data_IF_298641823083
#
_entry.id   IF_298641823083
#
_cell.length_a   1.000
_cell.length_b   1.000
_cell.length_c   1.000
_cell.angle_alpha   90.00
_cell.angle_beta   90.00
_cell.angle_gamma   90.00
#
_symmetry.space_group_name_H-M   'P 1'
#
loop_
_entity.id
_entity.type
_entity.pdbx_description
1 polymer ?
#
# COMPACT_ATOMS: atom_id res chain seq x y z
N UNK A 1 29.12 1.47 -52.31
CA UNK A 1 27.95 2.08 -52.00
C UNK A 1 26.73 1.55 -51.35
N UNK A 2 26.37 0.60 -51.99
CA UNK A 2 24.99 -0.05 -51.12
C UNK A 2 24.99 -0.66 -50.11
N UNK A 3 26.15 -1.23 -49.71
CA UNK A 3 26.20 -1.88 -48.42
C UNK A 3 26.68 -0.26 -47.22
N UNK A 4 26.95 0.38 -47.51
CA UNK A 4 27.14 1.28 -46.74
C UNK A 4 26.10 2.21 -46.22
N UNK A 5 25.13 2.56 -47.70
CA UNK A 5 23.39 2.97 -47.34
C UNK A 5 23.05 2.04 -46.20
N UNK A 6 22.74 0.70 -46.89
CA UNK A 6 21.98 -0.46 -46.34
C UNK A 6 22.45 -0.64 -44.52
N UNK A 7 23.73 -0.55 -43.92
CA UNK A 7 24.03 -0.37 -42.77
C UNK A 7 24.09 0.93 -42.16
N UNK A 8 24.05 1.84 -42.48
CA UNK A 8 24.05 3.20 -41.89
C UNK A 8 21.87 3.51 -41.49
N UNK A 9 20.79 2.99 -42.72
CA UNK A 9 19.99 2.72 -42.43
C UNK A 9 19.30 1.89 -41.18
N UNK A 10 19.51 0.59 -41.04
CA UNK A 10 20.15 -0.74 -39.86
C UNK A 10 20.10 0.36 -38.63
N UNK A 11 21.44 0.71 -38.79
CA UNK A 11 21.70 1.49 -37.40
C UNK A 11 20.38 2.65 -37.19
N UNK A 12 20.03 3.42 -37.94
CA UNK A 12 19.24 4.41 -37.94
C UNK A 12 17.55 3.94 -36.97
N UNK A 13 17.11 2.44 -37.76
CA UNK A 13 16.31 1.81 -37.09
C UNK A 13 16.37 1.26 -35.60
N UNK A 14 17.96 0.83 -35.39
CA UNK A 14 18.25 0.65 -34.00
C UNK A 14 18.02 1.84 -33.00
N UNK A 15 18.52 2.64 -33.39
CA UNK A 15 18.31 4.01 -32.21
C UNK A 15 17.09 4.08 -32.23
N UNK A 16 16.05 4.27 -33.16
CA UNK A 16 14.83 4.36 -33.14
C UNK A 16 14.01 3.73 -32.20
N UNK A 17 14.22 2.24 -32.30
CA UNK A 17 13.95 0.71 -31.42
C UNK A 17 14.04 1.67 -30.51
N UNK A 18 15.45 1.34 -29.97
CA UNK A 18 16.18 1.65 -28.67
C UNK A 18 15.51 2.94 -27.77
N UNK A 19 15.23 3.85 -28.76
CA UNK A 19 14.66 5.28 -28.10
C UNK A 19 13.07 4.92 -27.88
N UNK A 20 12.31 4.24 -28.73
CA UNK A 20 11.36 4.13 -28.10
C UNK A 20 10.90 2.85 -27.22
N UNK A 21 11.71 2.01 -26.89
CA UNK A 21 12.24 0.89 -25.54
C UNK A 21 12.27 1.72 -24.46
N UNK A 22 13.50 2.64 -24.47
CA UNK A 22 13.76 3.75 -23.40
C UNK A 22 12.90 4.37 -22.69
N UNK A 23 11.69 5.12 -23.51
CA UNK A 23 10.78 6.26 -23.46
C UNK A 23 9.61 5.23 -22.62
N UNK A 24 9.15 4.23 -23.33
CA UNK A 24 8.24 3.06 -22.86
C UNK A 24 8.43 2.26 -21.81
N UNK A 25 9.84 2.15 -21.24
CA UNK A 25 10.46 2.27 -19.97
C UNK A 25 10.01 3.37 -19.03
N UNK A 26 10.95 4.52 -19.11
CA UNK A 26 10.24 5.43 -18.29
C UNK A 26 8.98 6.46 -18.06
N UNK A 27 8.06 6.04 -18.90
CA UNK A 27 6.75 6.44 -19.28
C UNK A 27 5.92 6.19 -18.14
N UNK A 28 6.36 4.73 -18.14
CA UNK A 28 5.56 3.81 -17.28
C UNK A 28 6.03 3.40 -15.36
N UNK A 29 6.81 4.48 -15.26
CA UNK A 29 7.15 3.90 -14.04
C UNK A 29 6.30 5.50 -12.79
N UNK A 30 5.02 4.77 -12.19
CA UNK A 30 4.37 5.10 -11.28
C UNK A 30 3.66 6.39 -11.23
N UNK A 31 2.39 7.18 -12.43
CA UNK A 31 1.62 7.79 -12.22
C UNK A 31 1.00 7.35 -11.58
N UNK A 32 0.68 6.04 -10.87
CA UNK A 32 -0.55 5.36 -10.05
C UNK A 32 0.21 5.57 -8.55
N UNK A 33 1.04 5.98 -8.43
CA UNK A 33 1.34 6.13 -7.10
C UNK A 33 1.93 7.56 -6.88
N UNK A 34 1.34 8.01 -5.35
CA UNK A 34 1.88 9.51 -5.38
C UNK A 34 1.77 9.69 -3.70
N UNK A 35 2.65 10.63 -3.52
CA UNK A 35 2.91 11.08 -2.04
C UNK A 35 1.77 12.02 -1.61
N UNK A 36 1.18 11.93 -0.40
CA UNK A 36 -0.07 12.90 -0.27
C UNK A 36 -0.24 13.15 1.61
N UNK A 37 -0.68 14.13 1.74
CA UNK A 37 -1.02 14.29 3.28
C UNK A 37 -2.23 13.63 3.99
N UNK A 38 -2.61 13.71 5.02
CA UNK A 38 -3.89 12.68 5.48
C UNK A 38 -4.62 13.52 4.93
N UNK A 39 -5.12 14.61 5.41
CA UNK A 39 -6.42 15.54 4.62
C UNK A 39 -6.66 14.93 2.85
N UNK A 40 -6.11 14.63 2.24
CA UNK A 40 -6.25 14.05 0.91
C UNK A 40 -6.51 12.78 0.95
N UNK A 41 -6.58 11.61 2.16
CA UNK A 41 -6.92 10.28 2.20
C UNK A 41 -8.22 10.12 1.81
N UNK A 42 -9.25 10.99 2.64
CA UNK A 42 -10.39 10.88 2.45
C UNK A 42 -11.14 11.08 0.72
N UNK A 43 -10.75 11.82 0.02
CA UNK A 43 -10.42 12.29 -1.77
C UNK A 43 -10.28 11.43 -2.40
N UNK A 44 -9.27 10.24 -1.63
CA UNK A 44 -7.94 9.74 -2.56
C UNK A 44 -9.21 8.11 -2.51
N UNK A 45 -10.04 7.61 -1.33
CA UNK A 45 -10.56 6.44 -1.01
C UNK A 45 -12.21 6.90 -1.09
N UNK A 46 -12.66 7.75 -1.61
CA UNK A 46 -13.55 8.24 -1.83
C UNK A 46 -14.81 8.01 -0.58
N UNK A 47 -14.38 8.44 0.56
CA UNK A 47 -14.68 8.33 2.02
C UNK A 47 -15.30 10.05 2.05
N UNK A 48 -16.37 9.82 3.25
CA UNK A 48 -16.65 11.02 3.68
C UNK A 48 -16.10 11.77 5.10
N UNK A 49 -14.88 10.97 5.76
CA UNK A 49 -14.41 11.13 6.42
C UNK A 49 -12.69 10.91 6.86
N UNK A 50 -12.02 11.30 7.42
CA UNK A 50 -10.78 11.14 7.93
C UNK A 50 -10.77 9.89 8.63
N UNK A 51 -9.73 8.61 8.00
CA UNK A 51 -10.14 7.50 8.80
C UNK A 51 -9.28 7.72 10.41
N UNK A 52 -9.39 6.97 11.21
CA UNK A 52 -8.81 6.90 12.81
C UNK A 52 -7.40 6.45 12.47
N UNK A 53 -6.30 6.50 12.01
CA UNK A 53 -4.72 6.54 11.99
C UNK A 53 -4.30 6.36 13.30
N UNK A 54 -3.33 5.44 13.34
CA UNK A 54 -2.69 5.81 15.16
C UNK A 54 -1.63 7.17 14.78
N UNK A 55 -2.04 7.46 16.13
CA UNK A 55 -0.89 8.77 16.89
C UNK A 55 0.53 8.58 16.72
N UNK A 56 0.96 7.46 15.81
CA UNK A 56 2.27 7.31 15.70
C UNK A 56 2.62 8.46 14.62
N UNK A 57 4.05 8.95 14.67
CA UNK A 57 5.03 9.78 13.98
C UNK A 57 4.93 9.05 12.34
N UNK A 58 4.22 9.89 11.81
CA UNK A 58 4.06 8.98 10.39
C UNK A 58 5.34 9.77 9.50
N UNK A 59 5.73 9.01 8.67
CA UNK A 59 7.02 9.51 7.64
C UNK A 59 6.43 10.00 6.07
N UNK A 60 6.22 9.11 5.69
CA UNK A 60 5.00 9.40 4.44
C UNK A 60 3.91 9.03 4.36
N UNK A 61 2.65 9.23 3.15
CA UNK A 61 1.71 8.67 2.87
C UNK A 61 2.00 8.37 1.31
N UNK A 62 1.49 7.54 1.03
CA UNK A 62 1.69 7.11 -0.78
C UNK A 62 0.16 6.51 -0.88
N UNK A 63 -0.49 7.47 -1.81
CA UNK A 63 -1.69 6.92 -2.45
C UNK A 63 -1.40 5.92 -3.68
N UNK A 64 -1.79 4.94 -3.96
CA UNK A 64 -1.98 4.39 -5.26
C UNK A 64 -3.52 4.52 -5.90
N UNK A 65 -3.56 4.41 -7.27
CA UNK A 65 -4.90 5.15 -7.71
C UNK A 65 -4.32 4.51 -9.64
N UNK A 66 -4.56 3.67 -9.98
CA UNK A 66 -4.42 3.32 -11.09
C UNK A 66 -5.72 3.21 -12.04
N UNK A 67 -7.17 3.76 -11.76
CA UNK A 67 -8.40 3.98 -11.76
C UNK A 67 -9.08 2.69 -12.39
N UNK A 68 -8.53 1.38 -12.40
CA UNK A 68 -8.55 0.12 -12.20
C UNK A 68 -9.26 -0.94 -11.34
N UNK A 69 -8.09 -1.07 -10.41
CA UNK A 69 -8.63 -1.21 -8.92
C UNK A 69 -8.93 -0.36 -7.86
N UNK A 70 -9.56 -0.74 -6.77
CA UNK A 70 -9.80 -0.20 -5.46
C UNK A 70 -8.46 1.07 -5.03
N UNK A 71 -8.52 2.32 -5.07
CA UNK A 71 -7.81 2.70 -5.13
C UNK A 71 -7.21 2.80 -2.88
N UNK A 72 -5.38 3.03 -3.07
CA UNK A 72 -5.53 2.23 -1.64
C UNK A 72 -4.55 3.18 -1.01
N UNK A 73 -4.61 3.74 0.32
CA UNK A 73 -3.27 4.68 0.81
C UNK A 73 -2.81 3.68 1.96
N UNK A 74 -1.08 3.94 1.62
CA UNK A 74 -0.35 3.22 2.74
C UNK A 74 0.14 4.33 3.63
N UNK A 75 -0.27 4.60 4.69
CA UNK A 75 0.62 5.01 5.98
C UNK A 75 2.10 4.72 6.11
N UNK A 76 3.12 5.13 6.06
CA UNK A 76 4.26 4.80 6.80
C UNK A 76 5.06 5.40 7.95
N UNK A 77 4.61 4.36 8.95
CA UNK A 77 5.15 5.39 10.34
C UNK A 77 6.60 5.14 10.66
N UNK A 78 7.13 6.19 11.34
CA UNK A 78 8.39 6.39 12.08
C UNK A 78 9.03 5.03 13.10
N UNK A 79 8.09 4.69 13.90
CA UNK A 79 8.13 3.27 14.33
C UNK A 79 8.64 1.90 12.87
N UNK A 80 8.33 1.98 11.87
CA UNK A 80 8.24 0.84 10.55
C UNK A 80 7.30 0.23 10.37
N UNK A 81 5.88 0.31 11.37
CA UNK A 81 4.49 -0.38 10.59
C UNK A 81 4.45 0.48 9.65
N UNK A 82 3.79 -0.43 8.79
CA UNK A 82 2.89 0.10 7.47
C UNK A 82 1.14 0.40 7.85
N UNK A 83 0.50 0.79 7.74
CA UNK A 83 -0.75 0.82 7.33
C UNK A 83 -1.37 1.47 6.22
N UNK A 84 -2.10 -0.26 5.70
CA UNK A 84 -2.92 0.57 4.05
C UNK A 84 -4.54 0.39 4.80
N UNK A 85 -4.54 1.30 4.04
CA UNK A 85 -6.20 1.67 4.12
C UNK A 85 -6.83 1.45 2.48
N UNK A 86 -7.46 0.67 2.56
CA UNK A 86 -8.61 0.36 1.17
C UNK A 86 -10.39 0.32 1.34
N UNK A 87 -11.00 0.41 0.26
CA UNK A 87 -12.46 0.23 0.79
C UNK A 87 -12.82 -1.35 0.81
N UNK A 88 -12.19 -2.08 0.47
CA UNK A 88 -12.26 -3.47 0.50
C UNK A 88 -11.34 -4.37 1.26
N UNK A 89 -11.71 -5.73 1.77
CA UNK A 89 -10.74 -6.43 2.21
C UNK A 89 -9.40 -6.96 1.03
N UNK A 90 -8.35 -6.99 1.31
CA UNK A 90 -7.03 -7.18 0.58
C UNK A 90 -6.11 -8.09 1.45
N UNK A 91 -6.12 -9.59 0.12
CA UNK A 91 -5.36 -10.82 0.50
C UNK A 91 -4.03 -10.33 0.04
N UNK A 92 -2.89 -10.70 0.92
CA UNK A 92 -1.60 -10.75 0.77
C UNK A 92 -0.98 -11.80 0.27
N UNK A 93 -0.34 -11.68 -1.12
CA UNK A 93 0.10 -13.09 -1.53
C UNK A 93 1.01 -13.78 -0.52
N UNK A 94 1.22 -15.08 -1.19
CA UNK A 94 2.11 -15.85 -0.07
C UNK A 94 2.13 -15.97 1.31
N UNK A 95 0.88 -15.24 1.60
CA UNK A 95 0.61 -15.23 3.55
C UNK A 95 -0.97 -16.54 4.05
N UNK A 96 -0.39 -17.48 4.90
CA UNK A 96 -1.73 -17.87 5.11
C UNK A 96 -2.40 -16.79 6.11
N UNK A 97 -3.96 -17.17 5.78
CA UNK A 97 -5.11 -16.44 6.53
C UNK A 97 -5.01 -17.03 7.70
N UNK A 98 -5.51 -16.60 8.74
CA UNK A 98 -5.91 -17.29 9.93
C UNK A 98 -7.10 -15.87 11.18
N UNK A 99 -7.36 -16.37 12.02
CA UNK A 99 -8.16 -15.05 12.84
C UNK A 99 -7.40 -15.36 14.07
N UNK A 100 -7.53 -14.37 14.61
CA UNK A 100 -7.23 -13.72 16.33
C UNK A 100 -7.91 -13.14 16.90
N UNK A 101 -8.21 -13.48 18.45
CA UNK A 101 -8.93 -12.44 18.90
C UNK A 101 -8.22 -11.48 19.68
N UNK A 102 -8.08 -10.63 20.04
CA UNK A 102 -7.27 -9.67 20.39
C UNK A 102 -8.38 -8.74 21.38
N UNK A 103 -8.10 -8.64 22.86
CA UNK A 103 -9.19 -8.52 23.49
C UNK A 103 -10.44 -8.99 23.13
N UNK A 104 -11.58 -8.13 22.86
CA UNK A 104 -12.94 -8.38 22.69
C UNK A 104 -13.14 -8.29 20.96
N UNK A 105 -11.93 -8.35 20.13
CA UNK A 105 -12.52 -7.94 18.65
C UNK A 105 -11.70 -9.49 18.11
N UNK A 106 -11.94 -9.70 16.68
CA UNK A 106 -11.64 -10.66 16.17
C UNK A 106 -11.00 -10.11 14.73
N UNK A 107 -9.76 -10.54 14.78
CA UNK A 107 -8.97 -10.29 13.00
C UNK A 107 -8.61 -11.02 12.59
N UNK A 108 -8.58 -10.61 11.25
CA UNK A 108 -8.05 -11.55 10.34
C UNK A 108 -6.42 -11.17 10.63
N UNK A 109 -5.59 -12.14 10.53
CA UNK A 109 -4.43 -12.73 10.37
C UNK A 109 -3.51 -12.63 9.55
N UNK A 110 -3.06 -12.14 8.17
CA UNK A 110 -2.19 -12.53 7.47
C UNK A 110 -1.01 -12.69 7.58
N UNK A 111 -0.10 -14.29 7.64
CA UNK A 111 1.17 -14.21 8.25
C UNK A 111 1.98 -15.41 7.05
N UNK A 112 3.42 -15.02 6.96
CA UNK A 112 4.20 -16.05 6.93
C UNK A 112 5.12 -16.01 7.86
N UNK A 113 6.51 -16.82 7.53
CA UNK A 113 8.00 -16.73 8.29
C UNK A 113 8.89 -15.55 9.21
N UNK A 114 8.30 -14.07 8.18
CA UNK A 114 8.38 -13.40 8.04
C UNK A 114 8.03 -11.97 8.72
N UNK A 115 6.79 -12.05 7.97
CA UNK A 115 5.43 -10.98 7.78
C UNK A 115 4.33 -11.60 8.81
N UNK A 116 3.96 -10.23 9.30
CA UNK A 116 2.55 -10.53 9.50
C UNK A 116 1.59 -9.04 9.32
N UNK A 117 0.27 -9.04 9.14
CA UNK A 117 -0.56 -8.09 8.80
C UNK A 117 -1.93 -8.53 9.07
N UNK A 118 -2.39 -7.51 10.37
CA UNK A 118 -3.41 -7.64 10.84
C UNK A 118 -4.62 -6.48 10.30
N UNK A 119 -5.81 -7.33 9.74
CA UNK A 119 -6.50 -6.69 8.88
C UNK A 119 -8.00 -6.60 9.70
N UNK A 120 -8.66 -5.86 9.85
CA UNK A 120 -10.20 -5.74 9.75
C UNK A 120 -10.87 -4.00 9.37
N UNK A 121 -11.93 -4.10 9.37
CA UNK A 121 -13.08 -3.35 8.67
C UNK A 121 -13.22 -2.20 9.76
N UNK A 122 -13.43 -1.35 10.26
CA UNK A 122 -13.68 -0.06 10.52
C UNK A 122 -14.50 0.99 9.44
N UNK A 123 -15.60 1.88 10.03
CA UNK A 123 -16.38 2.86 9.25
C UNK A 123 -16.13 2.81 8.04
N UNK A 124 -16.11 1.94 6.92
CA UNK A 124 -16.50 1.09 5.75
C UNK A 124 -14.94 1.34 5.06
N UNK A 125 -14.09 1.50 5.73
CA UNK A 125 -12.60 1.18 5.48
C UNK A 125 -12.40 0.15 6.16
N UNK A 126 -11.18 -0.61 5.00
CA UNK A 126 -10.30 -1.69 5.93
C UNK A 126 -9.08 -1.02 5.98
N UNK A 127 -8.71 -1.71 7.48
CA UNK A 127 -7.31 -1.55 7.89
C UNK A 127 -6.54 -2.53 7.50
N UNK A 128 -5.13 -2.20 7.22
CA UNK A 128 -4.29 -3.92 7.45
C UNK A 128 -2.79 -2.66 7.80
N UNK A 129 -2.71 -3.45 9.35
CA UNK A 129 -1.60 -2.97 9.75
C UNK A 129 -0.32 -4.37 9.87
N UNK A 130 0.93 -3.77 8.98
CA UNK A 130 2.05 -4.50 8.64
C UNK A 130 2.95 -4.50 9.38
N UNK A 131 3.47 -4.96 9.75
CA UNK A 131 5.13 -5.04 10.01
C UNK A 131 6.14 -5.59 9.06
N UNK A 132 7.50 -4.87 9.20
CA UNK A 132 8.53 -5.41 8.71
C UNK A 132 9.14 -6.72 9.14
N UNK A 133 9.67 -7.42 8.68
CA UNK A 133 10.01 -8.73 9.11
C UNK A 133 9.84 -9.19 10.32
N UNK A 134 8.54 -8.78 11.02
CA UNK A 134 7.89 -9.30 11.83
C UNK A 134 8.21 -8.23 13.29
N UNK A 135 9.61 -7.75 13.03
CA UNK A 135 9.92 -6.62 14.53
C UNK A 135 8.34 -6.05 14.32
N UNK A 136 8.34 -5.96 15.74
CA UNK A 136 7.35 -4.98 16.64
C UNK A 136 5.88 -5.26 16.61
N UNK A 137 5.66 -6.22 16.38
CA UNK A 137 4.19 -7.17 16.47
C UNK A 137 3.65 -6.54 17.91
N UNK A 138 4.24 -6.35 18.91
CA UNK A 138 3.55 -6.32 20.30
C UNK A 138 3.14 -4.89 20.34
N UNK A 139 4.06 -3.65 19.36
CA UNK A 139 3.28 -2.39 19.14
C UNK A 139 2.09 -2.95 18.62
N UNK A 140 1.79 -3.15 17.33
CA UNK A 140 0.18 -3.52 17.41
C UNK A 140 -0.47 -3.98 17.69
N UNK A 141 0.03 -5.42 18.44
CA UNK A 141 -1.51 -5.58 19.49
C UNK A 141 -1.70 -4.96 20.52
N UNK A 142 -0.47 -4.05 21.20
CA UNK A 142 -1.10 -3.28 22.49
C UNK A 142 -1.97 -1.96 21.68
N UNK A 143 -1.83 -2.01 20.20
CA UNK A 143 -2.95 -0.82 20.10
C UNK A 143 -4.17 -1.07 19.65
N UNK A 144 -4.08 -2.37 19.20
CA UNK A 144 -5.25 -3.05 18.85
C UNK A 144 -5.87 -3.69 20.13
N UNK A 145 -5.25 -3.78 21.12
CA UNK A 145 -5.92 -4.23 22.65
C UNK A 145 -6.67 -2.61 23.48
N UNK A 146 -5.64 -1.60 22.88
CA UNK A 146 -5.73 0.00 23.85
C UNK A 146 -7.14 0.40 23.38
N UNK A 147 -7.63 0.27 21.57
CA UNK A 147 -8.54 0.14 20.93
C UNK A 147 -10.03 -0.30 21.52
N UNK A 148 -9.63 -1.01 21.62
CA UNK A 148 -10.60 -2.35 22.17
C UNK A 148 -11.25 -2.02 23.78
N UNK A 149 -10.76 -0.85 24.88
CA UNK A 149 -10.86 -0.53 25.72
C UNK A 149 -11.65 1.07 25.67
N UNK A 150 -11.54 1.45 24.47
CA UNK A 150 -12.64 2.78 24.62
C UNK A 150 -13.73 2.03 24.10
N UNK A 151 -14.89 2.47 24.93
CA UNK A 151 -16.22 2.05 24.54
C UNK A 151 -16.95 2.93 23.12
N UNK A 152 -17.32 2.30 22.68
CA UNK A 152 -18.49 2.71 21.71
C UNK A 152 -18.71 3.90 22.13
N UNK A 153 -18.51 4.97 22.02
CA UNK A 153 -19.07 6.30 22.42
C UNK A 153 -20.31 6.44 21.65
N UNK A 154 -21.72 6.01 22.31
CA UNK A 154 -23.34 6.30 21.84
C UNK A 154 -23.43 7.65 21.19
#
# INVERSE_FOLDING_TARGET
MKKIILSFVATVLLLITMLGFILHRTVNEDISRRWIGVTEIPGILKIGTVPNIPEWEIKKIMAYDDHFTAPTCTVYFANGIELLLSTGSVGFEGMDENQTLIGNRKYTVFGNKNDKVYQYPEKGVWYSLKTARGAKEEIIEAYLQARNVEPDSK
#
